data_IF_653179023670
#
_entry.id   IF_653179023670
#
_cell.length_a   1.000
_cell.length_b   1.000
_cell.length_c   1.000
_cell.angle_alpha   90.00
_cell.angle_beta   90.00
_cell.angle_gamma   90.00
#
_symmetry.space_group_name_H-M   'P 1'
#
loop_
_entity.id
_entity.type
_entity.pdbx_description
1 polymer ?
#
# COMPACT_ATOMS: atom_id res chain seq x y z
N UNK A 1 -3.06 -35.21 -1.71
CA UNK A 1 -3.76 -36.07 -0.30
C UNK A 1 -2.83 -36.12 0.76
N UNK A 2 -3.21 -36.02 1.79
CA UNK A 2 -2.65 -36.29 2.91
C UNK A 2 -2.91 -37.31 4.00
N UNK A 3 -1.99 -37.70 4.87
CA UNK A 3 -2.69 -38.97 5.31
C UNK A 3 -3.45 -39.15 5.87
N UNK A 4 -4.10 -37.91 6.35
CA UNK A 4 -5.16 -38.01 7.18
C UNK A 4 -6.70 -37.72 6.49
N UNK A 5 -6.05 -37.71 4.67
CA UNK A 5 -7.61 -37.29 4.12
C UNK A 5 -6.92 -36.10 2.38
N UNK A 6 -7.91 -35.59 2.07
CA UNK A 6 -7.58 -34.55 1.09
C UNK A 6 -7.26 -33.14 1.69
N UNK A 7 -7.12 -32.05 1.35
CA UNK A 7 -6.77 -30.73 1.05
C UNK A 7 -7.16 -30.09 0.03
N UNK A 8 -7.97 -29.40 0.20
CA UNK A 8 -8.08 -28.48 -0.96
C UNK A 8 -7.34 -26.96 -1.29
N UNK A 9 -6.68 -27.11 -1.93
CA UNK A 9 -5.60 -25.99 -2.30
C UNK A 9 -5.56 -24.85 -3.16
N UNK A 10 -5.47 -23.92 -2.97
CA UNK A 10 -5.24 -22.83 -4.45
C UNK A 10 -4.51 -23.60 -5.42
N UNK A 11 -4.43 -22.75 -6.72
CA UNK A 11 -3.40 -23.18 -7.79
C UNK A 11 -2.16 -22.95 -7.33
N UNK A 12 -1.89 -21.74 -6.83
CA UNK A 12 -0.51 -21.14 -6.86
C UNK A 12 0.22 -22.16 -5.64
N UNK A 13 -0.27 -22.67 -5.15
CA UNK A 13 0.24 -23.57 -3.99
C UNK A 13 0.43 -24.99 -4.49
N UNK A 14 -0.71 -25.27 -5.32
CA UNK A 14 -0.52 -26.90 -6.26
C UNK A 14 1.21 -26.59 -6.77
N UNK A 15 1.22 -25.38 -7.85
CA UNK A 15 2.33 -25.21 -8.90
C UNK A 15 3.77 -25.21 -7.61
N UNK A 16 3.71 -24.40 -6.81
CA UNK A 16 4.61 -24.09 -5.63
C UNK A 16 4.80 -25.24 -5.10
N UNK A 17 4.24 -25.99 -4.85
CA UNK A 17 4.31 -27.82 -4.54
C UNK A 17 5.19 -28.82 -5.42
N UNK A 18 4.54 -28.46 -6.94
CA UNK A 18 4.88 -29.29 -7.77
C UNK A 18 6.22 -29.12 -8.45
N UNK A 19 6.65 -27.72 -8.08
CA UNK A 19 8.32 -27.25 -8.50
C UNK A 19 8.80 -27.22 -7.36
N UNK A 20 8.55 -27.46 -6.00
CA UNK A 20 9.26 -27.78 -4.77
C UNK A 20 10.00 -29.52 -4.93
N UNK A 21 9.24 -30.22 -5.82
CA UNK A 21 9.68 -31.83 -5.51
C UNK A 21 10.70 -32.08 -6.47
N UNK A 22 11.84 -32.50 -5.51
CA UNK A 22 12.99 -32.84 -6.35
C UNK A 22 13.20 -33.87 -7.23
N UNK A 23 12.17 -34.73 -6.67
CA UNK A 23 11.75 -36.00 -7.47
C UNK A 23 11.52 -35.71 -8.99
N UNK A 24 10.91 -34.80 -9.53
CA UNK A 24 9.90 -34.55 -10.47
C UNK A 24 9.28 -35.53 -11.08
N UNK A 25 8.56 -36.50 -9.75
CA UNK A 25 7.64 -37.16 -9.81
C UNK A 25 5.78 -36.30 -9.55
N UNK A 26 6.23 -35.22 -9.15
CA UNK A 26 5.08 -34.72 -9.01
C UNK A 26 4.05 -34.33 -10.12
N UNK A 27 3.57 -35.27 -10.71
CA UNK A 27 2.35 -35.26 -11.66
C UNK A 27 0.80 -34.70 -10.60
N UNK A 28 0.25 -33.80 -11.67
CA UNK A 28 -0.88 -33.88 -11.06
C UNK A 28 -1.67 -34.58 -12.01
N UNK A 29 -2.06 -35.47 -10.62
CA UNK A 29 -3.04 -36.65 -11.19
C UNK A 29 -4.40 -36.37 -11.40
N UNK A 30 -5.36 -36.43 -12.38
CA UNK A 30 -6.76 -36.66 -12.91
C UNK A 30 -7.47 -37.45 -11.72
N UNK A 31 -8.53 -36.79 -11.32
CA UNK A 31 -9.15 -37.91 -10.28
C UNK A 31 -11.00 -37.75 -10.58
N UNK A 32 -11.16 -38.40 -10.97
CA UNK A 32 -13.12 -38.59 -11.22
C UNK A 32 -13.25 -37.60 -9.96
N UNK A 33 -14.51 -36.42 -10.36
CA UNK A 33 -14.76 -35.80 -9.01
C UNK A 33 -15.52 -36.20 -7.63
N UNK A 34 -16.47 -37.96 -8.26
CA UNK A 34 -16.63 -38.33 -7.16
C UNK A 34 -15.52 -39.12 -5.92
N UNK A 35 -14.58 -39.43 -6.38
CA UNK A 35 -13.53 -39.68 -5.43
C UNK A 35 -12.94 -38.49 -4.52
N UNK A 36 -12.87 -37.39 -4.87
CA UNK A 36 -12.30 -36.59 -4.19
C UNK A 36 -14.15 -36.08 -3.72
N UNK A 37 -15.19 -35.94 -3.80
CA UNK A 37 -15.99 -35.65 -3.11
C UNK A 37 -16.33 -36.28 -2.30
N UNK A 38 -15.86 -37.62 -2.21
CA UNK A 38 -16.21 -38.62 -0.73
C UNK A 38 -15.18 -38.65 -0.22
N UNK A 39 -13.84 -38.33 -0.52
CA UNK A 39 -12.52 -38.14 0.12
C UNK A 39 -12.67 -37.77 1.76
N UNK A 40 -12.10 -38.38 2.68
CA UNK A 40 -11.89 -37.11 3.88
C UNK A 40 -11.15 -35.98 3.88
N UNK A 41 -12.06 -35.01 4.23
CA UNK A 41 -11.68 -33.37 4.30
C UNK A 41 -10.56 -33.85 5.28
N UNK A 42 -9.24 -32.96 5.19
CA UNK A 42 -8.01 -32.96 5.77
C UNK A 42 -7.57 -31.22 5.64
N UNK A 43 -7.00 -30.96 7.11
CA UNK A 43 -6.45 -29.67 7.13
C UNK A 43 -4.99 -29.91 7.22
N UNK A 44 -3.74 -29.49 6.30
CA UNK A 44 -2.65 -29.70 6.15
C UNK A 44 -1.66 -28.63 6.87
N UNK A 45 -2.11 -27.52 5.92
CA UNK A 45 -1.36 -26.22 6.31
C UNK A 45 -1.94 -25.15 6.06
N UNK A 46 -2.05 -23.96 6.55
CA UNK A 46 -2.82 -22.80 6.29
C UNK A 46 -2.39 -22.17 4.69
N UNK A 47 -3.43 -22.54 3.84
CA UNK A 47 -3.11 -22.10 2.58
C UNK A 47 -4.13 -20.11 2.49
N UNK A 48 -4.33 -20.04 3.36
CA UNK A 48 -5.07 -18.80 3.68
C UNK A 48 -4.27 -17.19 2.92
N UNK A 49 -3.61 -17.43 3.43
CA UNK A 49 -1.83 -16.32 2.91
C UNK A 49 -1.94 -16.39 1.57
N UNK A 50 -1.69 -17.58 0.64
CA UNK A 50 -1.64 -17.45 -0.30
C UNK A 50 -2.77 -17.01 -1.64
N UNK A 51 -2.53 -16.33 -2.83
CA UNK A 51 -3.50 -16.10 -3.78
C UNK A 51 -4.31 -16.97 -3.88
N UNK A 52 -5.06 -17.31 -4.46
CA UNK A 52 -6.16 -18.43 -5.11
C UNK A 52 -5.95 -18.51 -6.66
N UNK A 53 -5.27 -18.09 -7.39
CA UNK A 53 -4.68 -18.09 -8.58
C UNK A 53 -3.35 -17.66 -8.85
N UNK A 54 -3.02 -17.97 -9.94
CA UNK A 54 -1.41 -17.82 -10.20
C UNK A 54 -1.34 -16.33 -10.53
N UNK A 55 0.05 -16.29 -9.85
CA UNK A 55 0.70 -14.98 -10.34
C UNK A 55 1.05 -14.12 -11.19
N UNK A 56 0.95 -13.29 -12.13
CA UNK A 56 1.09 -12.61 -13.05
C UNK A 56 2.00 -11.32 -13.06
N UNK A 57 3.27 -11.47 -13.37
CA UNK A 57 5.08 -10.94 -12.79
C UNK A 57 4.33 -9.87 -13.81
N UNK A 58 4.73 -8.54 -13.85
CA UNK A 58 4.32 -7.39 -14.13
C UNK A 58 5.81 -6.58 -15.01
N UNK A 59 5.73 -6.67 -16.67
CA UNK A 59 6.97 -6.37 -16.66
C UNK A 59 7.06 -5.13 -16.49
N UNK A 60 7.72 -4.57 -16.43
CA UNK A 60 8.48 -2.99 -15.92
C UNK A 60 8.75 -2.32 -17.52
N UNK A 61 9.05 -3.30 -18.91
CA UNK A 61 9.10 -2.33 -19.92
C UNK A 61 7.86 -1.94 -20.18
N UNK A 62 6.71 -2.72 -19.81
CA UNK A 62 5.13 -2.37 -20.12
C UNK A 62 4.35 -1.39 -19.21
N UNK A 63 4.83 -1.81 -17.99
CA UNK A 63 4.16 -1.30 -16.53
C UNK A 63 5.31 -0.45 -15.68
N UNK A 64 6.09 0.56 -15.94
CA UNK A 64 7.38 1.25 -15.45
C UNK A 64 7.07 1.41 -14.33
N UNK A 65 5.91 1.87 -14.07
CA UNK A 65 5.45 2.77 -12.92
C UNK A 65 4.85 1.93 -11.51
N UNK A 66 5.63 2.05 -10.66
CA UNK A 66 4.56 1.00 -9.66
C UNK A 66 4.79 2.30 -8.08
N UNK A 67 3.19 2.29 -7.93
CA UNK A 67 2.82 3.56 -6.47
C UNK A 67 2.28 2.38 -5.49
N UNK A 68 2.59 3.01 -4.39
CA UNK A 68 2.19 2.68 -2.88
C UNK A 68 0.92 3.58 -2.71
N UNK A 69 0.23 3.36 -2.34
CA UNK A 69 -1.30 4.33 -2.38
C UNK A 69 -1.19 3.90 -0.55
N UNK A 70 -1.52 4.72 0.19
CA UNK A 70 -1.97 4.41 1.70
C UNK A 70 -2.89 6.03 1.61
N UNK A 71 -4.06 5.44 1.83
CA UNK A 71 -5.35 6.33 2.58
C UNK A 71 -5.90 6.12 4.25
N UNK A 72 -6.13 7.01 4.62
CA UNK A 72 -7.06 6.78 5.71
C UNK A 72 -7.83 8.25 5.87
N UNK A 73 -9.33 7.85 5.89
CA UNK A 73 -10.28 9.48 6.07
C UNK A 73 -10.07 9.16 7.44
N UNK A 74 -10.63 10.61 8.32
CA UNK A 74 -11.13 11.03 9.41
C UNK A 74 -11.34 10.29 10.06
N UNK A 75 -12.50 9.82 9.83
CA UNK A 75 -13.78 8.52 10.59
C UNK A 75 -13.12 6.90 10.26
N UNK A 76 -12.07 6.86 9.52
CA UNK A 76 -11.50 5.46 9.36
C UNK A 76 -10.67 5.42 10.57
N UNK A 77 -11.13 3.97 11.15
CA UNK A 77 -10.25 3.21 11.92
C UNK A 77 -8.97 2.50 11.66
N UNK A 78 -8.92 2.34 10.22
CA UNK A 78 -7.84 1.86 9.73
C UNK A 78 -7.67 2.37 8.37
N UNK A 79 -6.40 2.28 8.26
CA UNK A 79 -5.80 2.48 6.78
C UNK A 79 -5.92 2.14 5.70
N UNK A 80 -6.22 2.16 4.57
CA UNK A 80 -5.69 1.15 3.33
C UNK A 80 -4.26 1.29 2.42
N UNK A 81 -3.73 0.36 2.45
CA UNK A 81 -2.60 0.04 1.78
C UNK A 81 -3.04 -0.66 0.37
N UNK A 82 -1.77 -0.19 -0.77
CA UNK A 82 -2.42 -0.94 -1.63
C UNK A 82 -1.38 -1.06 -2.57
N UNK A 83 -0.63 -1.58 -3.01
CA UNK A 83 0.24 -1.54 -4.26
C UNK A 83 -0.70 -1.42 -6.02
N UNK A 84 -0.40 -0.55 -6.77
CA UNK A 84 -0.87 -0.34 -8.04
C UNK A 84 0.48 0.07 -9.16
N UNK A 85 0.45 -0.92 -10.11
CA UNK A 85 1.33 -0.75 -11.11
C UNK A 85 1.13 -0.12 -12.69
N UNK A 86 1.32 0.84 -13.34
CA UNK A 86 0.82 0.91 -14.70
C UNK A 86 1.77 1.59 -15.66
N UNK A 87 1.19 2.03 -16.92
CA UNK A 87 2.04 2.97 -17.74
C UNK A 87 2.19 4.33 -17.65
N UNK A 88 1.77 4.72 -16.17
CA UNK A 88 1.50 6.39 -16.05
C UNK A 88 1.51 6.13 -14.36
N UNK A 89 1.91 7.57 -14.22
CA UNK A 89 1.15 8.03 -13.26
C UNK A 89 0.26 8.25 -12.76
N UNK A 90 -0.60 7.84 -11.69
CA UNK A 90 -1.70 8.15 -11.25
C UNK A 90 -2.34 9.47 -10.47
N UNK A 91 -1.99 10.50 -11.62
CA UNK A 91 -2.75 11.54 -11.61
C UNK A 91 -3.17 11.79 -13.34
N UNK A 92 -3.87 13.06 -13.20
CA UNK A 92 -5.00 12.81 -14.62
C UNK A 92 -3.89 14.27 -15.40
N UNK A 93 -3.77 13.49 -16.48
CA UNK A 93 -2.63 13.90 -17.74
C UNK A 93 -2.65 15.68 -17.51
N UNK A 94 -4.17 16.73 -17.80
CA UNK A 94 -3.98 17.47 -17.24
C UNK A 94 -3.11 17.99 -16.79
N UNK A 95 -2.66 17.60 -15.04
CA UNK A 95 -2.25 17.66 -14.09
C UNK A 95 -0.86 17.55 -14.23
N UNK A 96 -0.27 16.86 -14.79
CA UNK A 96 1.60 16.22 -15.14
C UNK A 96 2.16 17.68 -15.28
N UNK A 97 1.89 18.58 -15.84
CA UNK A 97 2.82 19.82 -16.19
C UNK A 97 3.02 20.03 -14.37
N UNK A 98 2.10 20.19 -13.27
CA UNK A 98 2.34 20.44 -11.41
C UNK A 98 3.18 19.72 -11.48
N UNK A 99 3.57 18.88 -11.49
CA UNK A 99 4.78 17.72 -11.09
C UNK A 99 5.77 18.61 -10.90
N UNK A 100 6.29 19.48 -9.56
CA UNK A 100 7.38 19.95 -9.19
C UNK A 100 8.82 18.79 -9.25
N UNK A 101 9.41 19.45 -9.75
CA UNK A 101 10.86 18.66 -9.71
C UNK A 101 11.50 18.87 -7.70
N UNK A 102 12.11 18.17 -7.52
CA UNK A 102 13.07 18.36 -5.98
C UNK A 102 14.48 18.72 -6.29
N UNK A 103 14.89 19.55 -5.49
CA UNK A 103 16.13 19.97 -5.68
C UNK A 103 16.81 19.03 -4.39
N UNK A 104 17.21 17.60 -4.58
CA UNK A 104 17.38 16.60 -3.94
C UNK A 104 19.06 16.40 -4.15
N UNK A 105 19.60 17.11 -2.63
CA UNK A 105 21.00 17.15 -2.38
C UNK A 105 21.69 15.52 -2.44
N UNK A 106 21.19 14.74 -2.58
CA UNK A 106 21.81 13.04 -2.01
C UNK A 106 20.94 11.85 -3.24
N UNK A 107 21.31 11.49 -3.88
CA UNK A 107 20.96 10.01 -4.10
C UNK A 107 20.40 9.28 -3.25
N UNK A 108 19.08 8.74 -3.19
CA UNK A 108 18.55 7.96 -2.94
C UNK A 108 17.46 8.21 -1.57
N UNK A 109 17.12 9.66 -0.85
CA UNK A 109 16.73 9.73 0.22
C UNK A 109 15.57 10.53 0.46
N UNK A 110 15.17 10.85 -0.87
CA UNK A 110 13.93 11.99 -1.12
C UNK A 110 13.64 11.77 -2.40
N UNK A 111 12.39 12.34 -2.33
CA UNK A 111 11.76 12.29 -3.90
C UNK A 111 12.33 13.14 -4.52
N UNK A 112 12.00 12.71 -5.81
CA UNK A 112 12.99 13.54 -7.22
C UNK A 112 11.61 13.99 -7.68
N UNK A 113 10.27 14.16 -7.29
CA UNK A 113 9.24 14.94 -7.48
C UNK A 113 8.07 15.05 -7.01
N UNK A 114 7.26 15.96 -6.54
CA UNK A 114 6.17 16.27 -5.90
C UNK A 114 5.13 16.54 -6.55
N UNK A 115 3.90 15.82 -6.31
CA UNK A 115 2.87 16.73 -7.15
C UNK A 115 1.91 17.10 -5.82
N UNK A 116 1.35 17.74 -5.89
CA UNK A 116 0.29 18.16 -4.66
C UNK A 116 -0.99 18.36 -5.56
N UNK A 117 -2.35 17.92 -6.04
CA UNK A 117 -3.42 17.72 -6.73
C UNK A 117 -4.31 19.08 -6.57
N UNK A 118 -4.63 19.46 -7.37
CA UNK A 118 -5.87 20.93 -6.82
C UNK A 118 -7.14 20.33 -5.72
N UNK A 119 -6.88 20.76 -4.97
CA UNK A 119 -7.76 20.47 -3.01
C UNK A 119 -7.23 19.43 -2.75
N UNK A 120 -6.20 19.26 -2.52
CA UNK A 120 -4.80 18.16 -1.82
C UNK A 120 -5.09 19.10 -0.56
N UNK A 121 -4.68 18.28 0.56
CA UNK A 121 -5.05 18.75 1.84
C UNK A 121 -3.91 18.86 2.14
N UNK A 122 -3.14 20.05 1.78
CA UNK A 122 -1.61 20.75 2.56
C UNK A 122 -1.38 20.78 3.91
N UNK A 123 -2.57 20.12 4.69
CA UNK A 123 -2.23 20.12 6.41
C UNK A 123 -2.49 19.04 6.29
N UNK A 124 -1.54 18.24 6.96
CA UNK A 124 -1.29 16.74 7.22
C UNK A 124 -0.84 16.62 8.79
N UNK A 125 -1.68 16.07 9.61
CA UNK A 125 -0.93 15.12 10.63
C UNK A 125 -0.65 13.84 10.35
N UNK A 126 0.35 13.72 11.13
CA UNK A 126 1.47 12.73 11.02
C UNK A 126 0.95 11.59 12.18
N UNK A 127 0.93 10.10 11.47
CA UNK A 127 0.02 9.13 11.99
C UNK A 127 1.41 8.07 12.03
N UNK A 128 0.89 6.88 12.97
CA UNK A 128 1.89 6.04 12.54
C UNK A 128 1.49 5.21 11.38
N UNK A 129 2.40 4.24 11.27
CA UNK A 129 2.50 3.44 9.78
C UNK A 129 1.79 2.23 9.73
N UNK A 130 1.20 1.26 11.08
CA UNK A 130 0.37 0.70 11.03
C UNK A 130 -0.64 1.06 10.53
N UNK A 131 -1.72 -0.03 10.01
CA UNK A 131 -2.88 0.51 9.36
C UNK A 131 -3.88 0.99 10.58
N UNK A 132 -4.04 0.45 12.31
CA UNK A 132 -4.78 0.67 13.11
C UNK A 132 -4.59 1.34 13.92
N UNK A 133 -2.83 2.32 13.92
CA UNK A 133 -2.60 2.94 14.55
C UNK A 133 -3.27 4.73 14.91
N UNK A 134 -3.72 4.64 16.54
CA UNK A 134 -4.02 5.65 16.69
C UNK A 134 -4.04 7.02 16.92
N UNK A 135 -2.42 6.82 15.94
CA UNK A 135 -1.52 8.47 16.80
C UNK A 135 -1.40 9.02 16.09
N UNK A 136 -1.72 10.12 16.77
CA UNK A 136 -2.19 11.80 15.97
C UNK A 136 -0.32 12.43 17.12
N UNK A 137 0.25 12.36 15.95
CA UNK A 137 1.53 13.02 16.22
C UNK A 137 1.78 14.90 15.60
N UNK A 138 2.88 15.55 15.02
CA UNK A 138 3.19 16.81 14.88
C UNK A 138 2.06 16.74 13.42
N UNK A 139 1.79 18.13 13.11
CA UNK A 139 1.05 18.80 11.94
C UNK A 139 1.81 19.50 11.33
N UNK A 140 1.89 19.49 9.75
CA UNK A 140 2.71 20.27 9.16
C UNK A 140 1.94 21.05 7.57
N UNK A 141 2.04 21.44 7.31
CA UNK A 141 1.90 22.18 5.92
C UNK A 141 2.54 21.82 4.94
N UNK A 142 2.09 21.50 4.11
CA UNK A 142 2.97 21.04 2.83
C UNK A 142 2.93 22.07 1.79
N UNK A 143 3.93 23.33 1.46
CA UNK A 143 3.80 23.85 0.61
C UNK A 143 3.71 23.01 -1.23
N UNK A 144 3.34 23.69 -2.00
CA UNK A 144 3.30 23.24 -3.49
C UNK A 144 4.51 22.94 -4.16
N UNK A 145 5.38 23.48 -3.44
CA UNK A 145 6.58 23.23 -4.12
C UNK A 145 7.26 21.74 -3.27
N UNK A 146 6.89 21.16 -2.35
CA UNK A 146 6.98 20.06 -1.60
C UNK A 146 7.80 20.40 -0.01
N UNK A 147 8.23 21.97 0.33
CA UNK A 147 8.56 22.04 1.35
C UNK A 147 7.37 21.57 2.83
N UNK A 148 8.32 21.39 3.92
CA UNK A 148 7.34 20.76 4.55
C UNK A 148 7.71 22.16 5.99
N UNK A 149 6.23 22.55 6.51
CA UNK A 149 6.42 23.45 7.32
C UNK A 149 5.68 22.68 8.77
N UNK A 150 6.40 22.38 9.73
CA UNK A 150 5.98 22.12 10.98
C UNK A 150 5.43 23.23 11.63
N UNK A 151 3.74 22.78 12.27
CA UNK A 151 2.77 23.51 12.77
C UNK A 151 2.61 23.34 13.78
N UNK A 152 3.18 24.63 14.97
CA UNK A 152 3.29 24.65 16.31
C UNK A 152 1.72 24.94 16.99
N UNK A 153 1.79 23.74 17.98
CA UNK A 153 0.36 23.20 18.77
C UNK A 153 0.18 23.83 20.13
N UNK A 154 1.71 24.03 20.81
CA UNK A 154 1.72 24.51 21.69
C UNK A 154 1.56 25.38 22.43
N UNK A 155 1.73 26.81 21.39
CA UNK A 155 0.92 28.03 22.23
C UNK A 155 -0.32 28.28 22.66
N UNK A 156 -0.18 28.85 23.98
CA UNK A 156 -1.61 29.43 24.49
C UNK A 156 -1.86 30.70 23.73
N UNK A 157 -2.90 30.83 23.45
CA UNK A 157 -4.03 31.79 22.74
C UNK A 157 -4.01 32.19 21.25
N UNK A 158 -2.61 32.00 20.74
CA UNK A 158 -2.92 32.30 19.58
C UNK A 158 -1.72 31.01 18.97
N UNK A 159 -2.07 30.06 18.59
CA UNK A 159 -1.72 28.61 17.86
C UNK A 159 -1.50 29.08 16.36
N UNK A 160 -0.03 28.54 16.25
CA UNK A 160 0.22 29.03 14.54
C UNK A 160 -1.30 28.66 13.50
N UNK A 161 -1.69 27.72 13.72
CA UNK A 161 -2.98 26.77 13.17
C UNK A 161 -3.98 27.96 12.93
N UNK A 162 -4.40 28.60 14.45
CA UNK A 162 -4.85 29.57 14.25
C UNK A 162 -4.90 30.81 13.22
N UNK A 163 -3.79 31.38 13.58
CA UNK A 163 -3.03 32.50 12.69
C UNK A 163 -3.10 31.67 11.27
N UNK A 164 -3.20 30.59 10.70
CA UNK A 164 -3.31 29.87 9.23
C UNK A 164 -4.35 30.03 9.05
N UNK A 165 -5.38 29.71 9.95
CA UNK A 165 -6.88 29.82 9.34
C UNK A 165 -7.35 28.31 9.12
N UNK A 166 -6.38 27.47 9.97
CA UNK A 166 -6.39 25.82 9.91
C UNK A 166 -7.27 25.30 11.30
N UNK A 167 -8.21 26.37 12.00
CA UNK A 167 -8.12 25.98 13.17
C UNK A 167 -9.53 24.94 13.05
N UNK A 168 -10.27 25.07 12.46
CA UNK A 168 -11.45 23.96 11.70
C UNK A 168 -11.24 23.47 10.76
N UNK A 169 -9.92 23.03 10.28
CA UNK A 169 -9.74 22.69 9.28
C UNK A 169 -9.24 21.30 9.46
N UNK A 170 -9.77 19.74 9.61
CA UNK A 170 -9.22 18.59 9.65
C UNK A 170 -7.92 18.59 8.79
N UNK A 171 -6.95 17.78 9.46
CA UNK A 171 -5.63 17.35 8.88
C UNK A 171 -6.03 16.05 7.95
N UNK A 172 -5.12 16.28 6.69
CA UNK A 172 -5.54 15.02 6.37
C UNK A 172 -3.98 14.09 6.81
N UNK A 173 -4.65 12.73 7.27
CA UNK A 173 -3.47 11.72 8.12
C UNK A 173 -2.57 11.15 7.09
N UNK A 174 -1.19 10.99 7.80
CA UNK A 174 0.14 10.56 6.76
C UNK A 174 1.17 9.67 7.54
N UNK A 175 1.39 8.48 7.43
CA UNK A 175 2.21 8.16 8.14
C UNK A 175 3.53 8.92 7.25
N UNK A 176 4.49 9.60 8.92
CA UNK A 176 6.28 10.02 8.46
C UNK A 176 6.64 9.13 7.25
N UNK A 177 6.48 8.05 7.02
CA UNK A 177 7.37 7.37 6.11
C UNK A 177 7.11 7.82 4.58
N UNK A 178 5.35 8.35 4.29
CA UNK A 178 5.56 9.20 3.20
C UNK A 178 5.73 10.66 3.21
N UNK A 179 5.69 11.21 3.78
CA UNK A 179 5.52 12.80 4.25
C UNK A 179 7.09 13.20 4.41
N UNK A 180 8.46 12.14 4.63
CA UNK A 180 9.61 12.09 4.66
C UNK A 180 10.29 12.85 3.40
N UNK A 181 9.80 12.17 2.65
CA UNK A 181 10.72 12.45 1.32
C UNK A 181 10.85 13.74 0.45
#
# INVERSE_FOLDING_TARGET
>A
ALPAGMQLIPETVALMLSNADPSGQGRVLEAAPHIVADAPQAVGFDVSKYPRGPLTLLDKAVEPVTCVVWTKDANEAQASVRTVSGRRLPIPVSEEPKVMRMVSGQANDAADAVYLGSGSANFVQVTGVEPDSPRRESLWWIGDTGVRFGIDVAGQGNSTQQALGLKDTTPTRAPWTVIRW
#
